data_IF_844774562680
#
_entry.id   IF_844774562680
#
_cell.length_a   1.000
_cell.length_b   1.000
_cell.length_c   1.000
_cell.angle_alpha   90.00
_cell.angle_beta   90.00
_cell.angle_gamma   90.00
#
_symmetry.space_group_name_H-M   'P 1'
#
loop_
_entity.id
_entity.type
_entity.pdbx_description
1 polymer ?
#
# COMPACT_ATOMS: atom_id res chain seq x y z
N UNK A 1 7.52 56.78 -7.13
CA UNK A 1 7.99 55.72 -7.24
C UNK A 1 9.63 55.62 -6.73
N UNK A 2 9.50 54.27 -6.00
CA UNK A 2 10.66 54.12 -5.64
C UNK A 2 11.66 53.80 -6.75
N UNK A 3 13.08 53.90 -6.70
CA UNK A 3 13.70 53.63 -8.29
C UNK A 3 14.32 52.12 -7.75
N UNK A 4 14.20 50.90 -8.65
CA UNK A 4 14.02 49.46 -8.65
C UNK A 4 15.20 49.49 -8.57
N UNK A 5 16.44 50.38 -7.87
CA UNK A 5 17.53 49.78 -7.04
C UNK A 5 17.39 49.59 -5.73
N UNK A 6 16.78 50.40 -4.90
CA UNK A 6 16.33 50.54 -3.69
C UNK A 6 15.56 49.14 -3.36
N UNK A 7 14.62 48.67 -4.56
CA UNK A 7 13.98 47.43 -3.65
C UNK A 7 14.64 46.40 -4.40
N UNK A 8 15.72 46.05 -4.90
CA UNK A 8 16.86 45.02 -5.14
C UNK A 8 17.35 44.64 -4.05
N UNK A 9 17.53 45.97 -3.55
CA UNK A 9 19.16 45.98 -2.15
C UNK A 9 17.79 45.25 -0.81
N UNK A 10 16.74 45.97 -0.36
CA UNK A 10 15.70 45.64 0.80
C UNK A 10 15.61 44.41 0.57
N UNK A 11 15.24 43.88 -0.89
CA UNK A 11 15.26 42.17 -1.20
C UNK A 11 16.46 41.08 -0.95
N UNK A 12 17.16 42.07 -1.33
CA UNK A 12 18.89 41.60 -0.85
C UNK A 12 19.44 41.45 0.86
N UNK A 13 18.88 42.53 1.04
CA UNK A 13 19.16 42.73 2.95
C UNK A 13 18.12 41.65 3.19
N UNK A 14 16.79 41.36 3.44
CA UNK A 14 15.74 41.09 3.66
C UNK A 14 16.17 38.98 3.83
N UNK A 15 16.48 39.01 2.46
CA UNK A 15 16.92 37.36 2.23
C UNK A 15 18.43 36.99 3.19
N UNK A 16 19.12 38.49 3.20
CA UNK A 16 20.60 37.96 4.12
C UNK A 16 20.38 37.97 5.50
N UNK A 17 19.42 38.29 6.03
CA UNK A 17 19.40 38.79 7.19
C UNK A 17 18.28 37.46 7.38
N UNK A 18 17.40 36.73 6.91
CA UNK A 18 17.02 35.64 7.16
C UNK A 18 17.43 34.50 7.20
N UNK A 19 18.20 34.13 5.99
CA UNK A 19 19.25 33.42 6.17
C UNK A 19 20.43 33.24 7.02
N UNK A 20 20.86 34.46 7.72
CA UNK A 20 21.76 34.60 9.16
C UNK A 20 21.12 34.18 10.55
N UNK A 21 19.72 34.22 10.28
CA UNK A 21 18.98 34.50 11.49
C UNK A 21 18.76 32.65 11.35
N UNK A 22 18.13 32.15 10.48
CA UNK A 22 18.44 30.41 10.28
C UNK A 22 19.39 29.80 10.71
N UNK A 23 20.73 30.43 10.21
CA UNK A 23 21.94 29.94 10.80
C UNK A 23 22.13 30.05 11.60
N UNK A 24 21.65 30.76 13.18
CA UNK A 24 22.12 31.18 14.12
C UNK A 24 21.25 29.88 14.78
N UNK A 25 19.60 29.73 14.64
CA UNK A 25 19.07 28.85 14.83
C UNK A 25 19.43 27.72 14.74
N UNK A 26 19.92 27.15 13.62
CA UNK A 26 20.30 25.54 13.33
C UNK A 26 21.47 25.34 14.39
N UNK A 27 22.61 26.73 14.16
CA UNK A 27 23.63 25.94 15.27
C UNK A 27 23.52 25.45 16.82
N UNK A 28 21.90 26.74 17.11
CA UNK A 28 21.93 26.67 18.54
C UNK A 28 20.81 24.90 18.74
N UNK A 29 20.48 24.70 17.71
CA UNK A 29 19.90 23.84 17.43
C UNK A 29 20.64 22.49 17.63
N UNK A 30 21.93 22.67 17.23
CA UNK A 30 22.60 21.38 16.78
C UNK A 30 23.50 21.07 18.64
N UNK A 31 23.97 22.58 19.21
CA UNK A 31 24.78 22.49 20.29
C UNK A 31 23.87 21.80 21.24
N UNK A 32 22.27 22.11 21.21
CA UNK A 32 20.98 21.71 22.57
C UNK A 32 21.04 20.08 21.87
N UNK A 33 21.34 19.96 20.91
CA UNK A 33 21.35 18.02 20.39
C UNK A 33 22.15 17.67 21.09
N UNK A 34 23.65 17.96 20.46
CA UNK A 34 24.84 17.19 21.07
C UNK A 34 24.86 17.72 22.63
N UNK A 35 24.38 18.36 23.46
CA UNK A 35 24.77 18.78 24.59
C UNK A 35 23.40 17.12 25.50
N UNK A 36 22.61 17.12 24.66
CA UNK A 36 21.31 16.39 25.39
C UNK A 36 21.06 15.65 24.75
N UNK A 37 21.15 14.80 23.75
CA UNK A 37 21.20 13.45 22.62
C UNK A 37 22.19 12.62 22.86
N UNK A 38 22.39 11.38 22.40
CA UNK A 38 23.37 10.86 21.74
C UNK A 38 22.20 10.31 20.59
N UNK A 39 23.46 9.85 19.83
CA UNK A 39 22.98 9.36 18.37
C UNK A 39 22.11 7.96 18.37
N UNK A 40 21.66 7.23 19.35
CA UNK A 40 20.76 6.23 19.65
C UNK A 40 20.03 6.85 20.27
N UNK A 41 19.80 7.76 20.68
CA UNK A 41 18.38 8.53 21.40
C UNK A 41 17.17 8.48 20.68
N UNK A 42 16.18 7.68 21.37
CA UNK A 42 15.03 7.30 20.79
C UNK A 42 13.88 7.87 21.46
N UNK A 43 14.13 9.24 22.40
CA UNK A 43 13.18 9.82 22.85
C UNK A 43 12.86 10.93 22.20
N UNK A 44 11.20 11.46 22.10
CA UNK A 44 10.75 12.22 21.16
C UNK A 44 11.41 13.42 21.47
N UNK A 45 11.48 14.27 21.99
CA UNK A 45 12.47 15.64 22.01
C UNK A 45 14.13 15.26 21.19
N UNK A 46 14.55 14.54 21.38
CA UNK A 46 15.98 14.17 20.85
C UNK A 46 15.54 13.77 19.16
N UNK A 47 14.14 13.00 18.80
CA UNK A 47 13.79 12.78 17.66
C UNK A 47 13.62 13.88 16.72
N UNK A 48 12.80 15.06 17.24
CA UNK A 48 12.61 16.03 17.01
C UNK A 48 13.46 17.22 16.71
N UNK A 49 14.43 17.48 17.29
CA UNK A 49 15.74 18.25 16.91
C UNK A 49 16.60 17.52 15.83
N UNK A 50 16.77 15.80 16.14
CA UNK A 50 17.48 15.67 14.77
C UNK A 50 16.24 15.84 13.52
N UNK A 51 15.30 15.52 13.48
CA UNK A 51 14.41 15.67 12.11
C UNK A 51 14.55 16.90 11.24
N UNK A 52 14.84 18.30 12.88
CA UNK A 52 14.89 19.94 12.60
C UNK A 52 16.30 20.12 11.80
N UNK A 53 17.39 19.39 12.40
CA UNK A 53 18.64 19.23 11.47
C UNK A 53 18.82 18.99 10.52
N UNK A 54 18.18 17.76 10.01
CA UNK A 54 18.21 16.98 8.87
C UNK A 54 17.47 17.84 7.66
N UNK A 55 16.08 18.23 7.98
CA UNK A 55 15.71 18.97 7.09
C UNK A 55 16.42 20.41 6.93
N UNK A 56 17.45 20.70 7.65
CA UNK A 56 18.13 22.52 7.52
C UNK A 56 19.10 21.55 6.71
N UNK A 57 19.82 20.36 6.56
CA UNK A 57 20.86 19.71 5.65
C UNK A 57 19.98 19.44 4.67
N UNK A 58 18.41 19.23 4.56
CA UNK A 58 18.14 18.97 2.69
C UNK A 58 18.01 19.93 2.33
N UNK A 59 17.50 21.33 3.03
CA UNK A 59 17.52 22.47 2.54
C UNK A 59 18.90 23.36 1.92
N UNK A 60 20.27 23.50 3.02
CA UNK A 60 21.68 23.23 2.39
C UNK A 60 21.98 22.85 1.06
N UNK A 61 21.76 21.16 1.15
CA UNK A 61 21.85 20.65 -0.09
C UNK A 61 21.48 21.19 -1.47
N UNK A 62 20.04 21.22 -0.97
CA UNK A 62 19.52 21.96 -2.42
C UNK A 62 20.28 23.42 -2.60
N UNK A 63 20.00 24.25 -1.80
CA UNK A 63 20.58 25.59 -2.57
C UNK A 63 21.94 25.45 -3.16
N UNK A 64 23.33 24.53 -2.16
CA UNK A 64 24.34 24.33 -3.00
C UNK A 64 24.33 23.70 -4.24
N UNK A 65 23.56 22.35 -4.26
CA UNK A 65 23.58 22.12 -6.08
C UNK A 65 22.71 23.34 -6.54
N UNK A 66 21.74 24.53 -6.56
CA UNK A 66 21.11 25.06 -7.19
C UNK A 66 22.27 26.22 -7.72
N UNK A 67 23.21 26.38 -6.75
CA UNK A 67 24.72 27.09 -6.89
C UNK A 67 25.62 26.72 -7.99
N UNK A 68 25.30 25.23 -8.45
CA UNK A 68 25.93 24.30 -9.11
C UNK A 68 27.10 23.70 -8.41
N UNK A 69 26.97 23.84 -6.58
CA UNK A 69 27.96 23.20 -6.18
C UNK A 69 27.78 21.92 -6.04
N UNK A 70 28.88 21.10 -5.55
CA UNK A 70 28.47 19.44 -5.29
C UNK A 70 28.84 19.34 -3.55
N UNK A 71 27.32 18.64 -3.45
CA UNK A 71 27.55 18.18 -2.20
C UNK A 71 28.76 17.57 -1.69
N UNK A 72 29.06 17.84 -0.28
CA UNK A 72 30.18 17.35 0.55
C UNK A 72 30.63 15.55 0.74
N UNK A 73 30.96 15.00 0.41
CA UNK A 73 30.80 13.15 0.91
C UNK A 73 29.85 13.19 1.91
N UNK A 74 30.84 14.08 3.64
CA UNK A 74 30.29 14.07 4.50
C UNK A 74 28.72 14.01 4.45
N UNK A 75 28.04 15.08 3.97
CA UNK A 75 26.79 15.25 3.63
C UNK A 75 25.81 14.54 3.50
N UNK A 76 26.36 13.75 2.43
CA UNK A 76 25.82 12.49 1.39
C UNK A 76 25.68 11.41 2.31
N UNK A 77 27.12 11.15 3.51
CA UNK A 77 26.64 9.82 4.10
C UNK A 77 25.40 10.45 5.27
N UNK A 78 25.55 11.28 6.02
CA UNK A 78 25.35 11.73 6.78
C UNK A 78 23.51 11.36 6.38
N UNK A 79 23.14 11.67 5.04
CA UNK A 79 21.58 12.03 4.33
C UNK A 79 21.36 10.27 3.70
N UNK A 80 22.04 9.51 3.62
CA UNK A 80 22.05 8.15 3.57
C UNK A 80 21.58 7.24 4.80
N UNK A 81 22.03 8.27 5.67
CA UNK A 81 21.36 7.58 7.35
C UNK A 81 20.54 8.26 8.02
N UNK A 82 19.63 9.46 6.90
CA UNK A 82 18.91 10.48 8.38
C UNK A 82 17.45 9.63 7.85
N UNK A 83 16.85 9.96 9.20
CA UNK A 83 15.24 9.75 9.19
C UNK A 83 14.47 10.57 8.06
N UNK A 84 14.54 11.59 7.99
CA UNK A 84 13.81 12.36 6.94
C UNK A 84 14.06 11.97 5.49
N UNK A 85 13.10 11.57 5.36
CA UNK A 85 12.81 11.19 4.10
C UNK A 85 13.53 11.18 2.42
N UNK A 86 12.53 12.96 2.38
CA UNK A 86 13.23 14.08 1.26
C UNK A 86 14.83 13.91 1.37
N UNK A 87 15.41 14.12 2.23
CA UNK A 87 17.60 14.20 2.99
C UNK A 87 17.85 12.61 2.11
N UNK A 88 17.08 11.52 2.64
CA UNK A 88 17.68 9.83 2.37
C UNK A 88 17.15 10.05 0.89
N UNK A 89 15.90 10.41 -0.08
CA UNK A 89 16.06 10.59 -1.29
C UNK A 89 17.04 10.82 -1.97
N UNK A 90 16.92 12.72 -1.39
CA UNK A 90 18.19 12.83 -1.99
C UNK A 90 19.62 12.90 -2.40
N UNK A 91 20.27 12.14 -0.90
CA UNK A 91 20.96 11.17 -0.59
C UNK A 91 21.50 10.25 -1.66
N UNK A 92 20.62 9.20 -1.56
CA UNK A 92 20.45 8.16 -2.67
C UNK A 92 20.64 8.58 -4.25
N UNK A 93 19.66 9.91 -4.72
CA UNK A 93 20.27 10.13 -5.78
C UNK A 93 21.74 10.40 -6.09
N UNK A 94 22.20 11.61 -5.40
CA UNK A 94 23.12 12.22 -5.45
C UNK A 94 24.70 11.80 -5.36
N UNK A 95 24.63 10.55 -4.62
CA UNK A 95 25.76 9.80 -4.05
C UNK A 95 26.50 9.17 -4.78
N UNK A 96 27.84 9.39 -5.17
CA UNK A 96 28.87 8.40 -5.94
C UNK A 96 28.73 7.18 -6.15
N UNK A 97 28.56 6.26 -6.94
CA UNK A 97 28.63 4.71 -6.70
C UNK A 97 29.45 4.19 -5.71
N UNK A 98 28.82 3.66 -4.60
CA UNK A 98 29.57 3.24 -3.23
C UNK A 98 29.13 2.38 -2.68
N UNK A 99 29.55 1.48 -2.16
CA UNK A 99 29.19 0.01 -1.06
C UNK A 99 28.42 0.55 0.02
N UNK A 100 28.40 1.85 0.36
CA UNK A 100 27.24 2.76 1.33
C UNK A 100 25.83 2.85 0.45
N UNK A 101 26.43 3.25 -0.53
CA UNK A 101 25.39 3.94 -1.20
C UNK A 101 24.44 2.83 -1.79
N UNK A 102 24.39 1.23 -2.21
CA UNK A 102 23.86 0.47 -2.03
C UNK A 102 23.46 -0.27 -0.90
N UNK A 103 24.17 -0.60 0.06
CA UNK A 103 23.43 -0.90 1.25
C UNK A 103 22.43 0.03 2.49
N UNK A 104 22.63 1.32 1.58
CA UNK A 104 21.32 2.15 2.43
C UNK A 104 20.05 2.31 1.29
N UNK A 105 20.31 2.01 -0.37
CA UNK A 105 19.64 1.47 -1.25
C UNK A 105 18.52 0.13 -0.46
N UNK A 106 19.61 -0.98 -0.54
CA UNK A 106 18.82 -1.86 -0.21
C UNK A 106 17.79 -2.14 1.57
N UNK A 107 18.16 -0.81 1.89
CA UNK A 107 18.10 -0.97 3.27
C UNK A 107 16.92 0.09 3.56
N UNK A 108 16.50 1.02 2.17
CA UNK A 108 15.41 1.68 1.70
C UNK A 108 14.49 1.63 0.78
N UNK A 109 14.68 0.25 0.34
CA UNK A 109 13.96 -0.04 -0.77
C UNK A 109 12.00 -0.38 -0.02
N UNK A 110 12.31 -0.86 1.23
CA UNK A 110 11.10 -1.12 2.20
C UNK A 110 10.19 0.07 2.67
N UNK A 111 11.25 1.17 2.63
CA UNK A 111 10.75 2.68 3.04
C UNK A 111 8.84 3.06 3.26
N UNK A 112 8.72 3.19 4.30
CA UNK A 112 7.07 3.66 4.32
C UNK A 112 6.80 5.29 3.27
N UNK A 113 7.86 5.35 2.95
CA UNK A 113 7.99 6.88 2.05
C UNK A 113 8.21 6.30 0.49
N UNK A 114 7.25 6.45 -0.47
CA UNK A 114 7.21 5.99 -1.81
C UNK A 114 8.66 6.60 -2.62
N UNK A 115 8.65 7.96 -2.39
CA UNK A 115 9.48 8.99 -2.59
C UNK A 115 11.37 7.77 -2.19
N UNK A 116 11.29 7.90 -0.91
CA UNK A 116 12.38 6.75 -0.95
C UNK A 116 12.78 5.19 -1.65
N UNK A 117 11.44 4.72 -1.62
CA UNK A 117 11.68 3.65 -2.52
C UNK A 117 12.15 3.57 -3.79
N UNK A 118 11.48 4.95 -4.64
CA UNK A 118 11.68 4.47 -5.92
C UNK A 118 12.90 5.28 -6.24
N UNK A 119 13.66 6.18 -5.36
CA UNK A 119 15.13 6.34 -5.62
C UNK A 119 16.36 5.35 -5.25
N UNK A 120 15.73 4.61 -4.03
CA UNK A 120 16.31 3.15 -3.99
C UNK A 120 15.82 2.25 -4.94
N UNK A 121 15.12 2.01 -5.71
CA UNK A 121 14.88 1.17 -6.54
C UNK A 121 15.74 1.29 -7.81
N UNK A 122 15.86 3.31 -8.27
CA UNK A 122 16.63 3.52 -8.72
C UNK A 122 17.91 2.90 -9.18
N UNK A 123 18.57 3.37 -8.41
CA UNK A 123 20.18 2.68 -7.51
C UNK A 123 20.09 0.74 -7.79
N UNK A 124 19.45 0.07 -7.22
CA UNK A 124 19.54 -1.06 -7.32
C UNK A 124 19.57 -1.71 -9.00
N UNK A 125 18.11 -0.94 -9.54
CA UNK A 125 18.05 -1.37 -10.95
C UNK A 125 19.56 -1.44 -11.96
N UNK A 126 20.11 0.08 -11.51
CA UNK A 126 21.53 0.60 -12.32
C UNK A 126 22.57 -0.25 -11.50
N UNK A 127 22.61 -0.69 -10.58
CA UNK A 127 23.84 -0.89 -9.62
C UNK A 127 24.00 -2.35 -9.22
N UNK A 128 22.97 -2.79 -8.51
CA UNK A 128 22.52 -3.96 -7.51
C UNK A 128 22.75 -5.44 -7.96
N UNK A 129 22.97 -6.29 -7.71
CA UNK A 129 23.49 -7.77 -7.88
C UNK A 129 22.05 -7.90 -8.76
N UNK A 130 22.52 -9.32 -9.72
CA UNK A 130 20.89 -9.94 -9.80
C UNK A 130 20.03 -10.37 -9.05
N UNK A 131 20.41 -10.95 -7.76
CA UNK A 131 19.29 -11.11 -6.33
C UNK A 131 18.20 -9.93 -6.57
N UNK A 132 19.13 -8.86 -5.98
CA UNK A 132 18.40 -7.63 -5.48
C UNK A 132 17.45 -6.71 -7.03
N UNK A 133 18.41 -6.93 -8.28
CA UNK A 133 17.62 -6.44 -9.56
C UNK A 133 16.30 -7.51 -9.38
N UNK A 134 16.45 -8.50 -8.78
CA UNK A 134 15.27 -9.48 -9.49
C UNK A 134 14.47 -9.30 -8.46
N UNK A 135 15.00 -9.00 -6.59
CA UNK A 135 13.61 -8.86 -5.72
C UNK A 135 12.88 -6.97 -6.27
N UNK A 136 13.48 -6.38 -6.95
CA UNK A 136 12.24 -5.52 -7.98
C UNK A 136 11.26 -5.82 -8.83
N UNK A 137 11.11 -6.81 -8.84
CA UNK A 137 10.04 -7.81 -9.69
C UNK A 137 8.72 -7.89 -9.01
N UNK A 138 9.30 -7.96 -7.41
CA UNK A 138 7.82 -7.52 -6.36
C UNK A 138 7.28 -6.14 -5.94
N UNK A 139 8.63 -5.25 -6.57
CA UNK A 139 7.46 -3.71 -6.68
C UNK A 139 6.55 -3.65 -7.70
N UNK A 140 5.67 -3.43 -6.40
CA UNK A 140 3.93 -3.01 -7.02
C UNK A 140 4.28 -1.36 -7.88
N UNK A 141 3.42 -1.29 -9.11
CA UNK A 141 3.91 0.24 -9.40
C UNK A 141 3.52 1.49 -8.35
N UNK A 142 3.89 2.14 -7.91
CA UNK A 142 4.03 2.82 -7.30
C UNK A 142 3.77 4.66 -8.08
N UNK A 143 2.97 5.32 -7.91
CA UNK A 143 2.50 6.12 -8.63
C UNK A 143 3.15 7.12 -7.36
N UNK A 144 4.28 7.99 -7.66
CA UNK A 144 4.90 9.11 -6.99
C UNK A 144 3.77 9.62 -6.98
N UNK A 145 4.11 10.26 -5.17
CA UNK A 145 3.42 11.11 -4.82
C UNK A 145 3.63 12.48 -4.47
N UNK A 146 3.11 13.21 -4.81
CA UNK A 146 2.99 14.73 -4.55
C UNK A 146 4.14 15.46 -3.64
N UNK A 147 3.63 14.77 -2.52
CA UNK A 147 4.31 15.05 -1.27
C UNK A 147 4.62 13.59 -0.24
N UNK A 148 6.28 13.93 0.89
CA UNK A 148 6.34 12.42 1.08
C UNK A 148 5.68 12.06 2.31
N UNK A 149 4.46 11.81 1.89
CA UNK A 149 3.42 11.24 3.02
C UNK A 149 3.89 9.71 3.23
N UNK A 150 4.08 9.01 4.18
CA UNK A 150 4.36 7.83 5.03
C UNK A 150 2.77 7.01 4.48
N UNK A 151 3.36 5.93 3.61
CA UNK A 151 2.32 5.21 3.53
C UNK A 151 1.85 4.43 4.76
N UNK A 152 0.83 4.16 5.01
CA UNK A 152 0.32 3.28 6.74
C UNK A 152 -0.19 2.28 6.07
N UNK A 153 0.47 0.98 6.71
CA UNK A 153 -0.28 -0.36 6.39
C UNK A 153 -1.39 -0.25 6.02
N UNK A 154 -2.40 -1.57 5.60
CA UNK A 154 -3.50 -1.78 5.88
C UNK A 154 -4.81 -1.67 7.27
N UNK A 155 -5.53 -0.75 8.00
CA UNK A 155 -5.99 -1.77 8.91
C UNK A 155 -6.12 -3.09 9.20
N UNK A 156 -5.93 -3.83 9.97
CA UNK A 156 -6.47 -5.14 10.24
C UNK A 156 -7.80 -5.59 10.36
N UNK A 157 -8.78 -4.44 10.86
CA UNK A 157 -10.21 -4.75 10.17
C UNK A 157 -10.64 -4.50 9.04
N UNK A 158 -9.77 -4.06 7.71
CA UNK A 158 -10.17 -4.38 6.32
C UNK A 158 -9.30 -5.64 5.60
N UNK A 159 -8.40 -5.97 6.07
CA UNK A 159 -8.15 -7.27 5.70
C UNK A 159 -9.22 -8.71 5.93
N UNK A 160 -9.92 -8.57 6.74
CA UNK A 160 -10.70 -9.61 7.00
C UNK A 160 -9.98 -10.98 7.00
N UNK A 161 -9.08 -10.97 7.83
CA UNK A 161 -8.22 -11.87 8.09
C UNK A 161 -7.29 -11.96 9.34
N UNK A 162 -7.03 -12.67 10.04
CA UNK A 162 -6.47 -12.20 11.63
C UNK A 162 -4.67 -12.01 11.02
N UNK A 163 -4.40 -10.75 11.77
CA UNK A 163 -2.81 -10.71 10.89
C UNK A 163 -2.14 -11.58 11.93
N UNK A 164 -0.88 -12.57 11.05
CA UNK A 164 0.08 -13.44 11.51
C UNK A 164 0.99 -12.46 12.81
N UNK A 165 1.17 -13.18 14.07
CA UNK A 165 1.92 -12.21 14.80
C UNK A 165 3.48 -12.18 13.80
N UNK A 166 3.96 -11.36 14.51
CA UNK A 166 5.55 -10.81 14.12
C UNK A 166 5.85 -10.70 12.43
N UNK A 167 4.65 -10.74 12.14
CA UNK A 167 4.70 -10.21 10.60
C UNK A 167 5.14 -8.80 10.27
N UNK A 168 6.37 -8.85 9.20
CA UNK A 168 6.65 -7.20 8.95
C UNK A 168 5.55 -7.23 7.81
N UNK A 169 5.17 -5.77 7.47
CA UNK A 169 4.39 -5.17 6.59
C UNK A 169 5.82 -4.92 5.30
N UNK A 170 5.67 -5.67 3.85
CA UNK A 170 6.61 -5.09 3.09
C UNK A 170 6.06 -3.71 1.89
N UNK A 171 5.99 -2.73 2.15
CA UNK A 171 5.80 -1.62 1.46
C UNK A 171 6.01 -1.45 -0.10
N UNK A 172 6.79 -2.50 0.12
CA UNK A 172 7.52 -2.16 -1.41
C UNK A 172 6.96 -3.81 -2.05
N UNK A 173 6.37 -4.33 -2.09
CA UNK A 173 5.29 -5.30 -2.71
C UNK A 173 3.93 -5.21 -2.15
N UNK A 174 3.53 -4.07 -1.55
CA UNK A 174 1.78 -3.86 -1.29
C UNK A 174 1.15 -3.28 -2.00
N UNK A 175 0.40 -2.84 -2.32
CA UNK A 175 -0.47 -1.23 -3.10
C UNK A 175 -2.35 -1.60 -2.33
N UNK A 176 -3.13 -1.04 -2.96
CA UNK A 176 -4.12 -0.98 -2.63
C UNK A 176 -4.74 -1.89 -2.90
N UNK A 177 -4.77 -3.09 -3.17
CA UNK A 177 -5.57 -4.21 -3.74
C UNK A 177 -4.47 -5.61 -2.87
N UNK A 178 -3.31 -5.79 -2.86
CA UNK A 178 -2.84 -6.40 -2.12
C UNK A 178 -2.20 -5.92 -0.72
N UNK A 179 -1.68 -6.61 0.51
CA UNK A 179 -0.90 -6.67 1.62
C UNK A 179 -0.32 -7.35 1.72
N UNK A 180 1.26 -7.20 1.49
CA UNK A 180 2.58 -8.39 1.44
C UNK A 180 2.70 -8.43 2.80
N UNK A 181 3.31 -9.13 3.46
CA UNK A 181 3.82 -9.38 5.19
C UNK A 181 5.07 -10.51 4.97
N UNK A 182 5.58 -10.15 5.32
CA UNK A 182 7.02 -11.33 5.86
C UNK A 182 7.16 -11.49 7.07
N UNK A 183 7.62 -13.25 7.36
CA UNK A 183 7.93 -13.73 8.20
C UNK A 183 9.32 -14.38 8.67
N UNK A 184 10.13 -14.72 9.17
CA UNK A 184 11.56 -15.57 9.56
C UNK A 184 10.66 -16.95 9.57
N UNK A 185 9.30 -16.74 9.99
CA UNK A 185 8.59 -18.57 10.44
C UNK A 185 8.70 -19.41 9.51
N UNK A 186 8.92 -20.62 9.15
CA UNK A 186 8.53 -21.46 8.04
C UNK A 186 7.39 -21.34 7.54
N UNK A 187 7.13 -21.41 6.05
CA UNK A 187 5.68 -21.61 5.62
C UNK A 187 4.44 -22.77 6.41
N UNK A 188 4.90 -23.37 6.51
CA UNK A 188 3.71 -24.57 6.98
C UNK A 188 3.61 -24.21 8.52
N UNK A 189 4.04 -23.28 9.44
CA UNK A 189 3.98 -22.99 10.58
C UNK A 189 2.83 -21.40 10.47
N UNK A 190 3.09 -20.46 9.56
CA UNK A 190 2.35 -19.85 8.99
C UNK A 190 0.75 -20.52 8.32
N UNK A 191 1.22 -21.55 7.47
CA UNK A 191 -0.53 -22.34 7.45
C UNK A 191 -1.02 -22.84 8.18
N UNK A 192 -0.37 -23.50 9.06
CA UNK A 192 -0.99 -24.05 10.27
C UNK A 192 -1.82 -23.27 10.92
N UNK A 193 -0.91 -21.49 11.01
CA UNK A 193 -2.14 -20.25 11.68
C UNK A 193 -3.56 -20.12 10.78
N UNK A 194 -3.33 -20.33 10.09
CA UNK A 194 -4.59 -19.48 8.64
C UNK A 194 -5.30 -20.73 8.76
N UNK A 195 -5.15 -22.20 8.30
CA UNK A 195 -5.99 -22.92 8.58
C UNK A 195 -6.75 -23.48 9.66
N UNK A 196 -6.37 -23.01 10.80
CA UNK A 196 -7.22 -23.12 12.54
C UNK A 196 -8.35 -23.37 12.56
N UNK A 197 -9.77 -23.91 12.67
CA UNK A 197 -10.64 -23.95 12.70
C UNK A 197 -11.10 -24.68 11.20
N UNK A 198 -10.74 -25.69 10.75
CA UNK A 198 -10.89 -26.40 9.55
C UNK A 198 -10.39 -25.81 8.70
N UNK A 199 -10.25 -25.22 8.23
CA UNK A 199 -10.14 -24.08 7.03
C UNK A 199 -8.65 -25.08 6.25
N UNK A 200 -8.95 -25.58 4.97
CA UNK A 200 -8.14 -26.29 4.11
C UNK A 200 -7.20 -24.88 3.51
N UNK A 201 -5.91 -25.81 3.09
CA UNK A 201 -4.70 -24.94 2.76
C UNK A 201 -4.54 -25.85 1.18
N UNK A 202 -5.33 -25.62 0.06
CA UNK A 202 -4.70 -25.99 -1.15
C UNK A 202 -3.54 -25.46 -1.69
N UNK A 203 -3.15 -26.39 -2.78
CA UNK A 203 -2.40 -26.39 -4.14
C UNK A 203 -2.94 -24.99 -5.09
N UNK A 204 -2.17 -24.89 -6.25
CA UNK A 204 -3.02 -24.20 -7.10
C UNK A 204 -3.77 -24.80 -7.88
N UNK A 205 -3.51 -25.94 -8.46
CA UNK A 205 -4.25 -26.80 -9.03
C UNK A 205 -5.52 -27.41 -7.97
N UNK A 206 -5.42 -27.73 -7.04
CA UNK A 206 -6.33 -27.65 -5.99
C UNK A 206 -7.67 -26.93 -5.95
N UNK A 207 -6.94 -25.98 -5.78
CA UNK A 207 -7.94 -24.27 -5.77
C UNK A 207 -8.50 -24.41 -6.81
N UNK A 208 -8.10 -23.99 -7.99
CA UNK A 208 -8.83 -24.14 -8.78
C UNK A 208 -9.84 -25.16 -9.62
N UNK A 209 -9.71 -26.42 -9.31
CA UNK A 209 -10.91 -27.45 -9.42
C UNK A 209 -11.88 -27.38 -8.37
N UNK A 210 -11.06 -26.41 -6.67
CA UNK A 210 -12.13 -26.52 -5.90
C UNK A 210 -13.08 -25.29 -6.43
N UNK A 211 -12.68 -23.91 -6.83
CA UNK A 211 -13.36 -22.98 -7.72
C UNK A 211 -14.18 -23.80 -9.19
N UNK A 212 -13.79 -24.16 -9.20
CA UNK A 212 -14.27 -24.58 -10.66
C UNK A 212 -15.61 -25.45 -9.81
N UNK A 213 -15.16 -26.64 -9.32
CA UNK A 213 -16.44 -26.98 -9.11
C UNK A 213 -17.26 -26.42 -8.17
N UNK A 214 -17.09 -25.21 -7.13
CA UNK A 214 -18.00 -24.33 -6.41
C UNK A 214 -19.17 -24.04 -7.73
N UNK A 215 -18.11 -23.23 -8.81
CA UNK A 215 -18.75 -22.50 -10.49
C UNK A 215 -19.79 -23.07 -10.76
N UNK A 216 -19.61 -24.41 -11.18
CA UNK A 216 -20.42 -25.47 -11.62
C UNK A 216 -21.30 -25.64 -10.53
N UNK A 217 -21.26 -26.08 -9.31
CA UNK A 217 -22.47 -26.42 -8.25
C UNK A 217 -23.69 -25.24 -8.25
N UNK A 218 -23.10 -24.27 -8.23
CA UNK A 218 -24.12 -22.73 -8.10
C UNK A 218 -24.71 -22.23 -9.31
N UNK A 219 -24.07 -22.64 -10.65
CA UNK A 219 -24.73 -22.65 -11.98
C UNK A 219 -25.70 -23.47 -12.27
N UNK A 220 -25.99 -24.53 -11.27
CA UNK A 220 -27.05 -25.10 -11.38
C UNK A 220 -28.37 -24.36 -11.11
N UNK A 221 -29.10 -25.18 -12.50
CA UNK A 221 -30.62 -24.12 -12.33
C UNK A 221 -31.52 -24.61 -11.65
N UNK A 222 -31.79 -25.76 -10.64
CA UNK A 222 -32.42 -26.32 -9.47
C UNK A 222 -32.36 -25.99 -7.84
N UNK A 223 -30.82 -25.14 -7.82
CA UNK A 223 -30.75 -24.44 -6.63
C UNK A 223 -30.62 -23.31 -6.69
N UNK A 224 -30.88 -22.80 -7.88
CA UNK A 224 -31.35 -20.99 -8.03
C UNK A 224 -32.76 -21.56 -8.06
N UNK A 225 -33.82 -22.52 -8.94
CA UNK A 225 -35.26 -22.35 -8.75
C UNK A 225 -35.39 -22.63 -6.97
N UNK A 226 -34.69 -23.46 -6.06
CA UNK A 226 -34.85 -23.82 -4.67
C UNK A 226 -34.76 -22.02 -3.98
N UNK A 227 -33.57 -21.43 -4.11
CA UNK A 227 -33.33 -20.22 -3.38
C UNK A 227 -34.37 -19.40 -3.70
N UNK A 228 -35.03 -18.97 -4.61
CA UNK A 228 -36.15 -18.27 -4.88
C UNK A 228 -37.39 -18.61 -4.56
N UNK A 229 -37.51 -20.45 -4.31
CA UNK A 229 -38.63 -20.76 -3.53
C UNK A 229 -38.49 -20.64 -2.02
N UNK A 230 -37.16 -20.58 -1.31
CA UNK A 230 -37.06 -20.08 -0.17
C UNK A 230 -37.53 -18.93 0.03
N UNK A 231 -36.88 -17.71 -1.13
CA UNK A 231 -36.47 -16.80 -0.83
C UNK A 231 -38.15 -15.99 -0.35
N UNK A 232 -38.93 -16.57 -1.10
CA UNK A 232 -40.65 -16.20 -1.26
C UNK A 232 -41.52 -16.83 -0.14
N UNK A 233 -41.18 -18.11 0.49
CA UNK A 233 -41.48 -18.81 1.41
C UNK A 233 -40.68 -17.71 2.59
N UNK A 234 -39.86 -17.51 2.77
CA UNK A 234 -39.53 -16.48 3.95
C UNK A 234 -40.11 -15.29 3.78
N UNK A 235 -40.97 -14.72 2.80
CA UNK A 235 -41.48 -13.60 2.64
C UNK A 235 -40.50 -12.49 1.97
N UNK A 236 -39.30 -13.25 1.41
CA UNK A 236 -38.39 -12.21 0.68
C UNK A 236 -38.17 -12.21 -0.39
N UNK A 237 -38.16 -10.81 -0.96
CA UNK A 237 -38.18 -10.73 -2.73
C UNK A 237 -37.04 -11.77 -3.65
N UNK A 238 -37.59 -12.71 -4.30
CA UNK A 238 -36.55 -13.37 -4.81
C UNK A 238 -35.87 -12.93 -5.26
N UNK A 239 -35.94 -11.56 -6.16
CA UNK A 239 -34.73 -10.82 -6.81
C UNK A 239 -33.53 -10.29 -6.27
N UNK A 240 -33.86 -10.05 -4.97
CA UNK A 240 -32.82 -10.06 -4.14
C UNK A 240 -31.81 -11.02 -4.08
N UNK A 241 -32.42 -12.19 -3.73
CA UNK A 241 -31.66 -13.61 -3.29
C UNK A 241 -31.00 -13.62 -4.94
N UNK A 242 -31.66 -13.52 -5.67
CA UNK A 242 -30.50 -13.70 -7.19
C UNK A 242 -30.02 -12.53 -7.31
N UNK A 243 -29.76 -11.15 -6.80
CA UNK A 243 -28.64 -10.91 -7.24
C UNK A 243 -27.72 -10.88 -6.08
N UNK A 244 -28.05 -11.12 -4.78
CA UNK A 244 -26.92 -11.95 -3.82
C UNK A 244 -26.12 -12.53 -4.65
N UNK A 245 -26.98 -13.87 -5.12
CA UNK A 245 -26.26 -14.89 -5.32
C UNK A 245 -25.22 -14.42 -6.77
N UNK A 246 -25.63 -13.99 -7.25
CA UNK A 246 -25.24 -13.35 -8.82
C UNK A 246 -23.94 -12.60 -8.62
N UNK A 247 -23.94 -11.89 -7.68
CA UNK A 247 -22.88 -10.99 -7.09
C UNK A 247 -21.83 -11.84 -6.10
N UNK A 248 -22.38 -12.82 -5.47
CA UNK A 248 -21.63 -14.11 -5.24
C UNK A 248 -20.58 -14.83 -6.23
N UNK A 249 -21.10 -15.07 -7.30
CA UNK A 249 -20.15 -15.94 -8.65
C UNK A 249 -19.83 -14.83 -8.88
N UNK A 250 -19.65 -12.87 -9.66
CA UNK A 250 -18.86 -12.03 -9.45
C UNK A 250 -17.76 -12.38 -9.24
N UNK A 251 -17.24 -12.70 -7.57
CA UNK A 251 -15.97 -12.87 -7.12
C UNK A 251 -15.18 -14.23 -7.23
N UNK A 252 -15.70 -15.17 -8.44
CA UNK A 252 -14.98 -16.05 -8.95
C UNK A 252 -13.99 -15.71 -10.18
N UNK A 253 -14.53 -14.83 -10.39
CA UNK A 253 -13.83 -14.48 -12.10
C UNK A 253 -12.20 -14.00 -11.72
N UNK A 254 -11.88 -13.76 -11.31
CA UNK A 254 -9.89 -13.58 -10.84
C UNK A 254 -9.46 -14.72 -10.13
N UNK A 255 -8.53 -15.66 -11.17
CA UNK A 255 -7.75 -16.52 -10.58
C UNK A 255 -6.50 -16.03 -9.51
N UNK A 256 -6.88 -16.23 -8.22
CA UNK A 256 -5.93 -15.81 -7.10
C UNK A 256 -4.22 -16.00 -7.44
N UNK A 257 -4.05 -17.49 -8.25
CA UNK A 257 -2.90 -18.37 -8.13
C UNK A 257 -2.42 -17.73 -9.18
N UNK A 258 -2.87 -16.94 -10.54
CA UNK A 258 -2.32 -16.13 -11.45
C UNK A 258 -0.48 -15.73 -11.09
N UNK A 259 -0.86 -14.80 -10.24
CA UNK A 259 0.20 -13.57 -9.77
C UNK A 259 1.09 -13.98 -9.02
N UNK A 260 1.33 -15.36 -8.69
CA UNK A 260 2.49 -16.42 -7.30
C UNK A 260 2.90 -18.23 -8.71
N UNK A 261 1.74 -18.42 -9.21
CA UNK A 261 2.71 -19.57 -10.25
C UNK A 261 3.66 -19.34 -11.20
N UNK A 262 4.55 -20.10 -11.02
CA UNK A 262 5.84 -20.12 -12.15
C UNK A 262 6.56 -18.38 -11.51
N UNK A 263 6.30 -17.96 -10.97
CA UNK A 263 7.08 -16.05 -10.25
C UNK A 263 8.44 -16.70 -9.57
N UNK A 264 8.96 -16.14 -10.17
CA UNK A 264 10.71 -16.61 -10.18
C UNK A 264 10.99 -16.45 -8.37
N UNK A 265 11.50 -17.12 -7.61
CA UNK A 265 11.73 -17.08 -6.60
C UNK A 265 10.06 -17.37 -5.59
N UNK A 266 9.04 -17.80 -6.05
CA UNK A 266 8.04 -18.16 -4.92
C UNK A 266 7.76 -19.37 -5.03
N UNK A 267 8.29 -20.05 -4.00
CA UNK A 267 8.56 -21.84 -3.61
C UNK A 267 7.26 -22.13 -3.07
N UNK A 268 6.47 -23.28 -3.54
CA UNK A 268 5.04 -23.93 -2.51
C UNK A 268 4.31 -23.30 -2.34
N UNK A 269 3.59 -22.58 -3.42
CA UNK A 269 2.50 -21.71 -2.81
C UNK A 269 1.55 -21.97 -2.11
N UNK A 270 0.94 -22.12 -0.75
CA UNK A 270 -0.05 -22.58 -0.63
C UNK A 270 -1.71 -21.18 -0.34
N UNK A 271 -2.81 -21.84 -0.91
CA UNK A 271 -3.84 -21.22 -0.95
C UNK A 271 -4.56 -21.04 0.14
N UNK A 272 -5.05 -20.38 0.92
CA UNK A 272 -6.34 -20.65 1.89
C UNK A 272 -7.19 -19.72 1.72
N UNK A 273 -8.51 -20.14 2.06
CA UNK A 273 -9.76 -19.19 1.80
C UNK A 273 -9.78 -18.65 2.77
N UNK A 274 -9.90 -17.34 3.01
CA UNK A 274 -10.44 -16.43 4.49
C UNK A 274 -11.88 -16.47 4.18
N UNK A 275 -12.86 -16.93 3.40
CA UNK A 275 -14.23 -17.49 3.04
C UNK A 275 -14.91 -18.59 2.21
N UNK A 276 -15.95 -19.09 2.69
CA UNK A 276 -15.94 -20.16 1.69
C UNK A 276 -16.51 -19.82 0.18
N UNK A 277 -16.54 -18.49 0.16
CA UNK A 277 -16.83 -17.68 -1.76
C UNK A 277 -15.66 -17.97 -2.53
N UNK A 278 -14.44 -18.44 -1.62
CA UNK A 278 -13.54 -18.06 -2.52
C UNK A 278 -13.10 -16.49 -2.56
N UNK A 279 -13.62 -15.46 -2.43
CA UNK A 279 -13.88 -13.88 -3.03
C UNK A 279 -12.29 -13.25 -2.21
N UNK A 280 -11.60 -14.18 -0.90
CA UNK A 280 -10.37 -13.95 -0.73
C UNK A 280 -9.59 -15.41 0.05
N UNK A 281 -8.39 -15.48 -0.90
CA UNK A 281 -7.45 -16.27 -0.81
C UNK A 281 -6.33 -15.66 0.12
N UNK A 282 -5.88 -15.58 1.33
CA UNK A 282 -4.12 -15.83 1.62
C UNK A 282 -3.61 -16.87 0.83
N UNK A 283 -2.08 -16.02 0.05
CA UNK A 283 -1.28 -17.23 0.04
C UNK A 283 -0.36 -16.68 0.94
N UNK A 284 0.62 -17.99 1.25
CA UNK A 284 1.08 -18.47 2.19
C UNK A 284 2.65 -19.30 1.29
N UNK A 285 3.92 -18.85 0.97
CA UNK A 285 4.95 -19.47 0.09
C UNK A 285 6.28 -18.78 1.04
N UNK A 286 7.30 -19.51 0.65
CA UNK A 286 8.71 -18.96 0.56
C UNK A 286 9.26 -18.39 -0.29
N UNK A 287 9.37 -17.06 -0.06
CA UNK A 287 9.98 -16.09 -1.32
C UNK A 287 11.16 -15.73 -1.14
N UNK A 288 12.06 -16.92 -2.03
CA UNK A 288 13.71 -16.73 -2.23
C UNK A 288 14.44 -15.66 -3.05
N UNK A 289 13.90 -14.52 -3.21
CA UNK A 289 14.42 -13.34 -3.44
C UNK A 289 14.22 -12.47 -2.01
N UNK A 290 13.48 -12.28 -1.38
CA UNK A 290 13.59 -11.74 -0.37
C UNK A 290 13.75 -12.86 1.31
N UNK A 291 13.97 -13.86 0.90
CA UNK A 291 14.73 -14.46 1.92
C UNK A 291 14.15 -14.93 2.79
N UNK A 292 12.53 -15.16 2.95
CA UNK A 292 11.23 -15.24 4.09
C UNK A 292 10.42 -15.70 3.28
N UNK A 293 9.27 -16.08 4.29
CA UNK A 293 8.39 -16.52 4.79
C UNK A 293 7.49 -15.51 4.26
N UNK A 294 6.99 -15.43 3.02
CA UNK A 294 5.62 -14.28 2.09
C UNK A 294 4.22 -15.06 2.91
N UNK A 295 3.24 -13.51 3.11
CA UNK A 295 1.90 -13.73 3.17
C UNK A 295 1.24 -12.58 2.65
N UNK A 296 0.35 -12.89 1.54
CA UNK A 296 -0.19 -12.17 0.93
C UNK A 296 -1.68 -11.91 0.89
N UNK A 297 -2.28 -11.14 1.44
CA UNK A 297 -3.66 -10.55 1.59
C UNK A 297 -4.45 -9.38 1.15
N UNK A 298 -5.20 -10.47 0.23
CA UNK A 298 -6.09 -9.31 -1.05
C UNK A 298 -6.45 -8.37 -0.26
N UNK A 299 -6.66 -7.17 -0.74
CA UNK A 299 -7.36 -6.20 0.15
C UNK A 299 -8.48 -5.22 -0.55
N UNK A 300 -9.69 -5.45 -0.21
CA UNK A 300 -10.72 -5.48 -0.76
C UNK A 300 -10.78 -3.68 -1.09
N UNK A 301 -11.20 -4.01 -2.58
CA UNK A 301 -11.55 -2.53 -2.82
C UNK A 301 -12.16 -1.12 -2.34
N UNK A 302 -11.99 -0.34 -2.00
CA UNK A 302 -13.59 0.83 -0.74
C UNK A 302 -14.88 0.46 -1.97
N UNK A 303 -14.66 0.71 -3.12
CA UNK A 303 -15.68 0.03 -4.29
C UNK A 303 -16.36 -0.96 -4.01
N UNK A 304 -15.36 -1.84 -3.58
CA UNK A 304 -15.85 -3.42 -3.28
C UNK A 304 -16.59 -3.19 -2.39
N UNK A 305 -16.18 -2.87 -1.19
CA UNK A 305 -16.85 -3.21 0.13
C UNK A 305 -18.42 -2.02 0.38
N UNK A 306 -18.43 -0.94 -0.20
CA UNK A 306 -19.53 -0.42 -0.96
C UNK A 306 -20.49 -0.91 -1.65
N UNK A 307 -19.95 -2.44 -2.34
CA UNK A 307 -21.06 -2.75 -3.02
C UNK A 307 -21.58 -3.71 -2.17
N UNK A 308 -20.58 -4.62 -1.17
CA UNK A 308 -21.29 -5.17 -0.10
C UNK A 308 -21.68 -5.06 1.08
N UNK A 309 -21.74 -4.03 1.42
CA UNK A 309 -22.61 -3.48 2.48
C UNK A 309 -23.95 -2.60 2.40
N UNK A 310 -24.63 -2.61 0.79
CA UNK A 310 -25.97 -1.66 0.77
C UNK A 310 -26.88 -3.32 1.21
N UNK A 311 -27.41 -2.25 2.45
CA UNK A 311 -28.97 -3.24 3.20
C UNK A 311 -30.03 -3.44 2.13
N UNK A 312 -30.49 -4.49 2.10
CA UNK A 312 -31.61 -4.92 1.68
C UNK A 312 -32.51 -3.71 1.48
N UNK A 313 -32.79 -2.21 2.28
CA UNK A 313 -33.35 -1.37 2.12
C UNK A 313 -32.92 -0.32 1.53
N UNK A 314 -31.79 -0.01 1.00
CA UNK A 314 -31.14 0.48 0.24
C UNK A 314 -31.30 0.44 -1.36
N UNK A 315 -31.34 -1.10 -1.38
CA UNK A 315 -31.90 -1.85 -2.58
C UNK A 315 -33.13 -1.45 -2.99
N UNK A 316 -33.84 -1.68 -1.83
CA UNK A 316 -35.19 -1.68 -2.06
C UNK A 316 -35.88 -0.08 -2.74
N UNK A 317 -35.12 1.29 -1.53
CA UNK A 317 -34.71 2.29 -2.23
C UNK A 317 -34.76 2.62 -3.96
N UNK A 318 -33.37 2.33 -4.19
CA UNK A 318 -32.76 2.13 -5.42
C UNK A 318 -33.51 1.97 -6.89
N UNK A 319 -34.22 0.60 -6.81
CA UNK A 319 -35.31 -0.37 -7.47
C UNK A 319 -36.96 0.37 -7.42
N UNK A 320 -37.00 0.84 -6.38
CA UNK A 320 -38.29 1.35 -6.38
C UNK A 320 -38.46 3.23 -7.09
N UNK A 321 -37.09 4.15 -6.74
CA UNK A 321 -36.70 4.61 -7.30
C UNK A 321 -36.72 4.57 -9.04
N UNK A 322 -36.27 3.23 -9.55
CA UNK A 322 -36.07 3.43 -10.51
C UNK A 322 -37.46 2.86 -11.37
N UNK A 323 -38.24 2.31 -10.39
CA UNK A 323 -39.67 1.86 -11.26
C UNK A 323 -40.44 2.75 -11.20
N UNK A 324 -39.99 4.12 -10.21
CA UNK A 324 -41.34 5.30 -10.18
C UNK A 324 -40.71 6.23 -11.64
N UNK A 325 -39.64 5.87 -11.98
CA UNK A 325 -39.06 6.42 -13.03
C UNK A 325 -39.30 6.05 -14.44
N UNK A 326 -39.39 4.59 -14.99
CA UNK A 326 -39.78 4.05 -15.44
C UNK A 326 -41.53 3.95 -15.76
N UNK A 327 -42.47 5.08 -14.72
CA UNK A 327 -44.04 4.78 -14.81
C UNK A 327 -44.12 5.61 -16.00
N UNK A 328 -44.99 5.68 -17.51
CA UNK A 328 -45.32 6.47 -18.31
C UNK A 328 -46.46 7.46 -17.87
N UNK A 329 -45.81 8.85 -17.73
CA UNK A 329 -46.70 9.49 -17.62
C UNK A 329 -47.91 9.75 -18.20
N UNK A 330 -48.82 9.31 -17.52
CA UNK A 330 -49.89 9.28 -17.88
C UNK A 330 -50.79 10.42 -18.48
N UNK A 331 -50.34 11.36 -19.89
CA UNK A 331 -51.16 12.45 -19.26
C UNK A 331 -52.70 11.99 -19.82
N UNK A 332 -53.77 11.52 -18.88
CA UNK A 332 -55.42 11.51 -19.34
C UNK A 332 -55.68 12.99 -19.05
N UNK A 333 -56.09 13.62 -19.40
CA UNK A 333 -56.52 14.90 -18.11
C UNK A 333 -58.25 14.15 -18.25
N UNK A 334 -58.80 14.67 -17.06
CA UNK A 334 -60.19 14.32 -16.59
C UNK A 334 -61.03 14.33 -17.50
N UNK A 335 -61.71 13.66 -17.70
CA UNK A 335 -63.15 13.83 -18.74
C UNK A 335 -63.89 14.71 -17.62
N UNK A 336 -64.49 16.10 -17.88
CA UNK A 336 -65.60 16.40 -17.16
C UNK A 336 -67.04 16.03 -17.57
N UNK A 337 -67.35 15.93 -16.51
CA UNK A 337 -68.95 15.83 -16.48
C UNK A 337 -69.21 16.97 -16.10
#
# INVERSE_FOLDING_TARGET
MLPIAQCLVILALGTSIRAQSERVEVEALRQKYAASCTPSSTSDACRQMRSKLEYALYTKLLLSMEDGETPSPSAIEVGLKAETPQLRALALQVSPQSPARMAAAVASIDSPYATVRQEAANVIRSHGDDKQRRMLERQVSGRRPEYPVADAPPDPARLKVKPYPGATYRYFASNDEQAYFSTADAPDKVVAFYTQGGKKAYSASELKLAMKSRAMAAMDQSKMIQLMQEAQAKGQDPTQAMMAWQKSLAGLGTDPTRNFEEREGVLSPRYIPADDMFSRVVVVFRDELVGATAIVVPVPSPASEAAMDVSGDEVMQMVARQQFMQQPIIDTPPAGD
#
